data_IF_265121792407
#
_entry.id   IF_265121792407
#
_cell.length_a   1.000
_cell.length_b   1.000
_cell.length_c   1.000
_cell.angle_alpha   90.00
_cell.angle_beta   90.00
_cell.angle_gamma   90.00
#
_symmetry.space_group_name_H-M   'P 1'
#
loop_
_entity.id
_entity.type
_entity.pdbx_description
1 polymer ?
#
# COMPACT_ATOMS: atom_id res chain seq x y z
N UNK A 1 43.72 18.97 12.29
CA UNK A 1 45.24 18.55 12.92
C UNK A 1 45.85 19.41 13.28
N UNK A 2 45.83 20.72 13.37
CA UNK A 2 46.21 21.35 13.61
C UNK A 2 46.78 22.11 15.16
N UNK A 3 45.65 21.78 15.91
CA UNK A 3 45.87 22.30 17.42
C UNK A 3 46.78 21.28 18.50
N UNK A 4 47.48 20.12 18.09
CA UNK A 4 47.75 19.57 19.19
C UNK A 4 49.46 20.08 18.83
N UNK A 5 50.39 20.79 17.83
CA UNK A 5 51.54 21.03 18.17
C UNK A 5 51.27 22.92 18.46
N UNK A 6 50.18 23.51 18.72
CA UNK A 6 50.23 24.52 19.00
C UNK A 6 50.40 24.38 20.58
N UNK A 7 49.54 23.30 21.29
CA UNK A 7 49.78 23.03 22.84
C UNK A 7 51.17 22.48 23.26
N UNK A 8 51.78 21.84 22.51
CA UNK A 8 53.10 21.68 22.79
C UNK A 8 54.08 22.78 22.49
N UNK A 9 53.95 24.16 21.41
CA UNK A 9 54.87 24.90 21.75
C UNK A 9 54.67 25.95 22.58
N UNK A 10 53.50 26.15 23.14
CA UNK A 10 53.20 27.22 24.21
C UNK A 10 53.57 26.64 25.75
N UNK A 11 53.52 25.08 25.64
CA UNK A 11 54.11 24.36 26.82
C UNK A 11 55.64 24.42 27.00
N UNK A 12 56.22 24.40 26.11
CA UNK A 12 57.77 24.45 25.45
C UNK A 12 58.46 25.86 25.90
N UNK A 13 57.63 26.78 25.37
CA UNK A 13 57.73 28.08 25.50
C UNK A 13 57.75 28.46 26.62
N UNK A 14 56.47 28.22 27.58
CA UNK A 14 56.62 28.80 28.87
C UNK A 14 57.55 27.38 29.79
N UNK A 15 58.15 26.82 29.51
CA UNK A 15 59.26 26.06 29.98
C UNK A 15 60.79 27.09 30.19
N UNK A 16 61.00 27.38 28.73
CA UNK A 16 61.61 28.04 28.44
C UNK A 16 61.87 29.29 29.25
N UNK A 17 61.02 29.70 29.36
CA UNK A 17 60.22 31.18 29.91
C UNK A 17 60.78 31.13 31.56
N UNK A 18 60.26 30.03 31.83
CA UNK A 18 60.20 29.87 33.54
C UNK A 18 62.10 29.61 33.66
N UNK A 19 62.82 28.82 32.90
CA UNK A 19 64.14 28.64 32.76
C UNK A 19 65.15 29.76 32.79
N UNK A 20 64.50 30.64 31.74
CA UNK A 20 65.27 32.20 32.06
C UNK A 20 65.11 32.96 32.94
N UNK A 21 63.89 32.86 33.37
CA UNK A 21 63.92 33.66 35.24
C UNK A 21 64.30 33.20 35.80
N UNK A 22 64.44 32.01 36.17
CA UNK A 22 65.28 31.20 37.66
C UNK A 22 66.72 31.39 37.20
N UNK A 23 67.25 31.29 35.75
CA UNK A 23 68.73 31.70 35.35
C UNK A 23 69.03 32.96 35.68
N UNK A 24 68.19 34.18 35.81
CA UNK A 24 67.99 35.31 35.98
C UNK A 24 67.56 35.80 37.73
N UNK A 25 67.87 34.87 38.45
CA UNK A 25 67.22 34.85 40.12
C UNK A 25 66.26 35.44 40.12
N UNK A 26 65.41 36.44 39.36
CA UNK A 26 64.26 36.98 39.52
C UNK A 26 63.33 36.16 40.61
N UNK A 27 62.94 35.17 40.06
CA UNK A 27 62.33 35.15 41.54
C UNK A 27 62.82 33.30 42.19
N UNK A 28 62.07 33.12 43.41
CA UNK A 28 62.46 32.00 43.82
C UNK A 28 62.28 30.90 43.90
N UNK A 29 62.77 29.95 43.77
CA UNK A 29 62.28 28.55 43.20
C UNK A 29 61.11 27.92 43.41
N UNK A 30 60.54 28.72 44.51
CA UNK A 30 59.11 28.14 45.27
C UNK A 30 57.90 28.97 43.82
N UNK A 31 57.94 29.84 43.55
CA UNK A 31 57.58 31.03 43.00
C UNK A 31 57.69 29.88 41.20
N UNK A 32 58.55 29.73 40.33
CA UNK A 32 58.78 28.78 39.67
C UNK A 32 57.97 27.45 39.92
N UNK A 33 57.99 26.87 40.55
CA UNK A 33 57.10 25.40 41.28
C UNK A 33 55.93 26.24 41.28
N UNK A 34 55.20 26.98 41.85
CA UNK A 34 53.85 27.21 41.77
C UNK A 34 53.46 27.91 39.95
N UNK A 35 54.29 28.51 39.73
CA UNK A 35 53.84 28.33 38.16
C UNK A 35 54.00 27.22 37.40
N UNK A 36 54.81 26.51 37.63
CA UNK A 36 54.69 25.40 37.29
C UNK A 36 53.48 24.10 36.91
N UNK A 37 53.25 24.03 38.54
CA UNK A 37 52.15 23.04 38.80
C UNK A 37 50.99 23.40 38.11
N UNK A 38 51.07 25.27 38.72
CA UNK A 38 49.23 25.88 37.83
C UNK A 38 49.31 25.54 36.75
N UNK A 39 50.66 25.95 35.75
CA UNK A 39 50.80 25.42 34.53
C UNK A 39 49.84 24.00 33.69
N UNK A 40 50.23 23.25 34.87
CA UNK A 40 49.78 22.06 34.40
C UNK A 40 48.35 21.44 34.82
N UNK A 41 48.14 21.98 36.11
CA UNK A 41 46.72 21.83 36.90
C UNK A 41 45.90 22.75 35.65
N UNK A 42 45.89 23.42 34.76
CA UNK A 42 45.43 24.13 33.86
C UNK A 42 44.90 23.85 32.69
N UNK A 43 46.57 22.92 31.94
CA UNK A 43 46.37 22.32 30.79
C UNK A 43 45.45 20.66 30.84
N UNK A 44 45.81 20.56 32.07
CA UNK A 44 45.27 19.31 32.61
C UNK A 44 43.47 19.34 32.71
N UNK A 45 43.32 20.57 32.99
CA UNK A 45 41.96 21.02 33.11
C UNK A 45 40.71 21.43 32.04
N UNK A 46 41.51 22.08 31.33
CA UNK A 46 41.26 22.24 29.43
C UNK A 46 41.30 20.72 28.66
N UNK A 47 42.13 19.80 28.95
CA UNK A 47 42.28 18.64 28.38
C UNK A 47 40.64 18.10 28.85
N UNK A 48 40.74 18.03 29.94
CA UNK A 48 39.93 16.91 30.67
C UNK A 48 38.07 18.20 29.91
N UNK A 49 38.24 19.09 30.03
CA UNK A 49 37.04 19.62 29.17
C UNK A 49 36.61 19.48 28.06
N UNK A 50 37.77 19.56 27.38
CA UNK A 50 38.10 19.39 25.56
C UNK A 50 37.43 17.53 24.97
N UNK A 51 37.93 16.63 26.07
CA UNK A 51 37.55 15.14 26.35
C UNK A 51 36.15 14.79 26.40
N UNK A 52 35.39 15.63 27.43
CA UNK A 52 34.28 15.67 28.17
C UNK A 52 33.29 16.47 26.94
N UNK A 53 33.83 17.61 26.02
CA UNK A 53 32.59 17.83 25.09
C UNK A 53 32.68 17.05 23.66
N UNK A 54 34.08 16.55 23.58
CA UNK A 54 34.45 15.02 22.18
C UNK A 54 33.35 14.16 22.81
N UNK A 55 33.48 13.42 24.35
CA UNK A 55 32.41 12.23 24.54
C UNK A 55 31.03 12.93 24.68
N UNK A 56 30.30 14.18 24.77
CA UNK A 56 29.50 14.65 24.77
C UNK A 56 28.81 14.72 23.29
N UNK A 57 29.60 14.78 22.21
CA UNK A 57 29.53 15.07 20.49
C UNK A 57 29.25 13.57 20.35
N UNK A 58 30.08 12.58 20.89
CA UNK A 58 30.09 11.27 20.07
C UNK A 58 28.67 10.57 20.58
N UNK A 59 28.51 10.75 21.82
CA UNK A 59 27.31 10.53 22.38
C UNK A 59 26.12 10.86 21.55
N UNK A 60 25.88 12.34 21.31
CA UNK A 60 25.08 13.00 20.36
C UNK A 60 25.04 12.48 19.09
N UNK A 61 26.34 12.32 18.21
CA UNK A 61 26.49 11.47 17.27
C UNK A 61 25.41 10.30 16.98
N UNK A 62 25.85 8.79 18.33
CA UNK A 62 25.81 8.06 18.28
C UNK A 62 24.08 7.39 18.56
N UNK A 63 23.72 8.73 18.94
CA UNK A 63 21.73 8.60 19.42
C UNK A 63 21.32 9.30 17.81
N UNK A 64 21.73 10.09 17.29
CA UNK A 64 21.47 10.92 15.67
C UNK A 64 21.75 9.15 14.97
N UNK A 65 22.30 8.49 15.42
CA UNK A 65 23.01 7.75 14.36
C UNK A 65 21.60 6.04 14.29
N UNK A 66 21.58 6.26 15.93
CA UNK A 66 20.21 5.31 16.43
C UNK A 66 19.21 5.75 15.63
N UNK A 67 18.71 6.97 15.87
CA UNK A 67 17.15 7.64 15.55
C UNK A 67 17.23 7.35 13.95
N UNK A 68 17.96 8.14 13.04
CA UNK A 68 18.53 7.31 11.67
C UNK A 68 18.29 6.18 11.39
N UNK A 69 18.87 5.15 11.95
CA UNK A 69 18.44 4.14 11.65
C UNK A 69 17.00 3.34 11.88
N UNK A 70 16.76 3.88 13.16
CA UNK A 70 15.04 3.48 13.36
C UNK A 70 13.86 4.23 12.35
N UNK A 71 14.33 5.04 11.83
CA UNK A 71 13.83 6.33 11.37
C UNK A 71 13.59 5.31 9.62
N UNK A 72 14.75 4.73 9.04
CA UNK A 72 14.85 4.03 8.05
C UNK A 72 14.27 2.86 7.90
N UNK A 73 14.68 2.07 9.36
CA UNK A 73 13.75 0.29 9.41
C UNK A 73 12.22 0.74 9.40
N UNK A 74 11.68 1.83 9.61
CA UNK A 74 10.09 2.20 9.89
C UNK A 74 9.39 2.54 8.25
N UNK A 75 10.49 3.78 7.98
CA UNK A 75 10.41 4.74 6.67
C UNK A 75 10.13 3.54 5.18
N UNK A 76 11.51 2.74 5.29
CA UNK A 76 11.30 1.64 3.95
C UNK A 76 9.61 0.88 3.78
N UNK A 77 9.25 0.04 4.99
CA UNK A 77 8.43 -0.37 5.34
C UNK A 77 6.97 0.36 4.94
N UNK A 78 6.97 1.41 5.49
CA UNK A 78 5.83 2.10 4.94
C UNK A 78 5.76 2.87 3.65
N UNK A 79 6.66 2.76 3.07
CA UNK A 79 7.01 3.73 1.65
C UNK A 79 6.02 1.73 0.66
N UNK A 80 6.43 0.91 0.81
CA UNK A 80 6.27 -0.11 -0.05
C UNK A 80 4.70 -0.50 0.47
N UNK A 81 4.24 0.15 1.86
CA UNK A 81 2.43 -0.05 2.45
C UNK A 81 2.18 0.73 1.57
N UNK A 82 2.80 2.02 1.09
CA UNK A 82 1.66 3.06 0.47
C UNK A 82 1.35 2.59 -1.25
N UNK A 83 2.63 1.64 -1.69
CA UNK A 83 2.16 0.91 -2.63
C UNK A 83 1.25 -0.08 -2.70
N UNK A 84 1.58 -1.07 -1.54
CA UNK A 84 0.53 -2.21 -1.55
C UNK A 84 -0.70 -1.85 -1.21
N UNK A 85 -1.07 -0.49 -0.41
CA UNK A 85 -2.27 -0.13 -0.34
C UNK A 85 -3.18 0.49 -1.72
N UNK A 86 -2.55 0.80 -2.24
CA UNK A 86 -2.97 1.62 -3.60
C UNK A 86 -3.03 -0.33 -4.55
N UNK A 87 -2.15 -0.77 -4.27
CA UNK A 87 -2.84 -2.20 -5.16
C UNK A 87 -3.96 -2.88 -5.32
N UNK A 88 -3.74 -2.94 -3.16
CA UNK A 88 -5.25 -3.70 -2.75
C UNK A 88 -6.71 -3.21 -3.47
N UNK A 89 -6.29 -1.65 -2.94
CA UNK A 89 -7.97 -1.13 -3.78
C UNK A 89 -8.30 -1.51 -5.30
N UNK A 90 -6.97 -1.59 -6.07
CA UNK A 90 -7.13 -1.86 -7.33
C UNK A 90 -7.64 -3.68 -7.39
N UNK A 91 -7.01 -4.38 -6.75
CA UNK A 91 -7.70 -5.33 -6.77
C UNK A 91 -8.93 -6.05 -6.39
N UNK A 92 -9.29 -5.54 -5.26
CA UNK A 92 -10.71 -5.25 -4.58
C UNK A 92 -11.93 -5.16 -6.11
N UNK A 93 -11.41 -4.94 -7.15
CA UNK A 93 -12.49 -4.57 -8.25
C UNK A 93 -12.28 -6.23 -9.15
N UNK A 94 -11.25 -6.82 -8.69
CA UNK A 94 -10.74 -8.15 -9.56
C UNK A 94 -11.49 -9.05 -9.17
N UNK A 95 -12.72 -9.40 -9.45
CA UNK A 95 -13.23 -10.90 -8.89
C UNK A 95 -12.52 -12.33 -8.95
N UNK A 96 -11.12 -12.05 -9.32
CA UNK A 96 -10.63 -13.50 -9.41
C UNK A 96 -9.83 -13.79 -7.84
N UNK A 97 -9.18 -12.54 -7.27
CA UNK A 97 -8.47 -12.47 -6.39
C UNK A 97 -9.74 -12.67 -4.97
N UNK A 98 -9.18 -13.46 -3.74
CA UNK A 98 -9.79 -13.83 -3.02
C UNK A 98 -9.45 -12.55 -2.10
N UNK A 99 -11.01 -12.62 -1.62
CA UNK A 99 -11.72 -11.11 -0.48
C UNK A 99 -10.51 -11.12 0.79
N UNK A 100 -10.49 -12.48 1.53
CA UNK A 100 -9.36 -12.61 2.44
C UNK A 100 -8.32 -12.28 2.66
N UNK A 101 -7.74 -12.71 1.16
CA UNK A 101 -6.20 -11.94 1.35
C UNK A 101 -6.05 -10.62 0.83
N UNK A 102 -6.97 -9.91 0.25
CA UNK A 102 -6.82 -8.42 -0.31
C UNK A 102 -6.70 -7.73 1.64
N UNK A 103 -7.74 -7.91 2.30
CA UNK A 103 -7.90 -7.62 3.55
C UNK A 103 -6.74 -8.35 4.08
N UNK A 104 -6.14 -8.93 4.45
CA UNK A 104 -4.70 -9.31 5.20
C UNK A 104 -3.69 -8.53 4.54
N UNK A 105 -3.49 -8.36 3.25
CA UNK A 105 -2.16 -7.39 2.73
C UNK A 105 -2.52 -6.17 3.09
N UNK A 106 -3.80 -5.16 2.62
CA UNK A 106 -4.02 -4.11 3.26
C UNK A 106 -4.15 -4.08 4.79
N UNK A 107 -4.34 -4.76 5.67
CA UNK A 107 -4.45 -4.50 7.08
C UNK A 107 -2.62 -4.64 7.57
N UNK A 108 -2.03 -5.42 6.62
CA UNK A 108 -0.44 -5.72 6.97
C UNK A 108 0.17 -4.28 6.06
N UNK A 109 -0.23 -3.78 5.38
CA UNK A 109 0.20 -2.14 4.64
C UNK A 109 0.14 -1.26 5.67
N UNK A 110 -1.42 -0.93 5.73
CA UNK A 110 -1.73 0.05 6.96
C UNK A 110 -1.19 -0.01 8.37
N UNK A 111 -0.67 -1.16 8.99
CA UNK A 111 0.02 -1.22 10.05
C UNK A 111 1.72 -0.36 9.92
N UNK A 112 2.30 -0.92 8.79
CA UNK A 112 3.59 -0.39 8.45
C UNK A 112 3.21 1.08 8.28
N UNK A 113 2.33 1.82 7.59
CA UNK A 113 2.14 3.47 7.33
C UNK A 113 2.01 3.74 8.90
N UNK A 114 1.02 3.64 9.92
CA UNK A 114 0.99 3.27 11.23
C UNK A 114 2.22 3.80 11.50
N UNK A 115 3.17 3.47 11.51
CA UNK A 115 4.24 3.12 12.36
C UNK A 115 4.65 4.43 12.48
N UNK A 116 5.17 4.88 10.96
CA UNK A 116 5.12 6.17 11.09
C UNK A 116 4.85 7.47 11.86
N UNK A 117 4.06 7.68 12.55
CA UNK A 117 2.81 8.01 12.95
C UNK A 117 3.73 8.50 14.53
N UNK A 118 4.81 7.55 15.27
CA UNK A 118 4.81 7.01 16.19
C UNK A 118 6.71 7.58 16.16
N UNK A 119 7.42 8.01 15.03
CA UNK A 119 8.53 8.16 15.01
C UNK A 119 8.97 9.46 13.96
N UNK A 120 8.11 9.52 12.93
CA UNK A 120 8.41 11.05 12.36
C UNK A 120 7.86 12.45 12.50
N UNK A 121 8.24 12.97 12.33
CA UNK A 121 8.38 14.62 12.39
C UNK A 121 7.01 15.11 12.10
N UNK A 122 6.18 16.61 12.73
CA UNK A 122 5.32 17.12 12.35
C UNK A 122 4.59 17.11 11.03
N UNK A 123 5.06 17.45 10.59
CA UNK A 123 5.12 17.22 8.17
C UNK A 123 4.45 16.08 8.11
N UNK A 124 5.57 15.23 8.19
CA UNK A 124 5.24 13.90 7.91
C UNK A 124 4.01 13.48 7.94
N UNK A 125 4.10 13.37 9.58
CA UNK A 125 2.61 12.03 10.41
C UNK A 125 1.17 13.10 9.55
N UNK A 126 1.44 14.42 9.35
CA UNK A 126 0.29 15.14 8.50
C UNK A 126 -0.05 14.42 7.43
N UNK A 127 1.46 14.22 6.56
CA UNK A 127 1.13 14.32 5.34
C UNK A 127 0.46 12.38 5.34
N UNK A 128 1.48 12.23 5.81
CA UNK A 128 0.44 10.71 6.44
C UNK A 128 -0.73 10.28 6.96
N UNK A 129 -0.83 11.21 7.86
CA UNK A 129 -2.53 11.14 8.14
C UNK A 129 -3.38 11.27 7.11
N UNK A 130 -3.22 12.44 5.85
CA UNK A 130 -4.05 13.18 4.61
C UNK A 130 -3.93 11.81 4.05
N UNK A 131 -3.08 11.58 3.46
CA UNK A 131 -3.11 9.77 2.99
C UNK A 131 -4.09 8.90 3.33
N UNK A 132 -3.32 8.63 4.49
CA UNK A 132 -4.61 7.62 5.63
C UNK A 132 -5.78 7.21 5.24
N UNK A 133 -5.73 8.47 6.00
CA UNK A 133 -7.53 8.92 5.75
C UNK A 133 -7.92 8.97 4.08
N UNK A 134 -7.41 9.43 3.44
CA UNK A 134 -8.05 9.27 1.76
C UNK A 134 -7.93 7.65 1.55
N UNK A 135 -6.97 6.85 1.69
CA UNK A 135 -6.94 5.52 1.28
C UNK A 135 -7.75 4.84 2.18
N UNK A 136 -8.27 5.54 3.12
CA UNK A 136 -9.43 4.53 3.98
C UNK A 136 -10.76 4.90 3.24
N UNK A 137 -10.96 6.08 2.60
CA UNK A 137 -12.30 6.60 1.94
C UNK A 137 -12.71 5.52 0.59
N UNK A 138 -11.65 5.47 0.04
CA UNK A 138 -10.89 4.80 -1.20
C UNK A 138 -11.79 2.92 -0.68
N UNK A 139 -10.79 2.88 0.32
CA UNK A 139 -11.20 1.61 0.43
C UNK A 139 -12.26 1.07 0.93
N UNK A 140 -13.03 1.91 1.43
CA UNK A 140 -14.83 1.44 2.14
C UNK A 140 -15.43 1.34 1.26
N UNK A 141 -15.31 2.56 -0.25
CA UNK A 141 -15.74 2.64 -0.85
C UNK A 141 -16.00 1.63 -2.18
N UNK A 142 -14.73 1.28 -2.50
CA UNK A 142 -14.36 -0.05 -3.03
C UNK A 142 -15.05 -1.52 -2.67
N UNK A 143 -14.92 -1.41 -1.20
CA UNK A 143 -15.27 -2.85 -0.35
C UNK A 143 -16.78 -2.91 -0.56
N UNK A 144 -17.45 -1.77 -0.36
CA UNK A 144 -18.87 -1.96 -0.53
C UNK A 144 -19.44 -2.46 -1.93
N UNK A 145 -18.68 -2.02 -3.01
CA UNK A 145 -18.58 -2.44 -4.04
C UNK A 145 -18.63 -3.68 -4.52
N UNK A 146 -17.38 -4.33 -3.94
CA UNK A 146 -16.89 -5.53 -4.03
C UNK A 146 -18.16 -6.55 -3.64
N UNK A 147 -18.64 -5.65 -2.19
CA UNK A 147 -19.47 -7.13 -1.67
C UNK A 147 -20.50 -7.16 -2.49
N UNK A 148 -21.14 -5.98 -3.60
CA UNK A 148 -22.67 -6.46 -4.56
C UNK A 148 -22.23 -7.35 -5.42
N UNK A 149 -20.90 -7.13 -5.90
CA UNK A 149 -20.36 -7.59 -6.91
C UNK A 149 -20.16 -9.25 -6.83
N UNK A 150 -19.76 -9.35 -5.47
CA UNK A 150 -19.90 -10.84 -5.23
C UNK A 150 -20.95 -11.76 -4.98
N UNK A 151 -21.91 -11.09 -4.13
CA UNK A 151 -23.70 -11.37 -4.43
C UNK A 151 -23.46 -11.43 -5.02
N UNK A 152 -23.94 -10.98 -6.46
CA UNK A 152 -24.28 -11.29 -8.03
C UNK A 152 -23.72 -12.39 -8.45
N UNK A 153 -22.18 -12.45 -8.17
CA UNK A 153 -21.62 -13.59 -9.11
C UNK A 153 -21.94 -14.89 -8.40
N UNK A 154 -21.83 -14.83 -6.74
CA UNK A 154 -23.00 -16.28 -6.46
C UNK A 154 -24.09 -16.59 -7.19
N UNK A 155 -25.03 -15.59 -7.11
CA UNK A 155 -26.54 -15.88 -8.01
C UNK A 155 -25.85 -16.70 -9.22
N UNK A 156 -25.17 -15.55 -10.09
CA UNK A 156 -24.62 -16.38 -11.22
C UNK A 156 -23.97 -17.62 -11.39
N UNK A 157 -23.27 -17.84 -10.27
CA UNK A 157 -22.62 -19.37 -10.42
C UNK A 157 -23.72 -20.33 -9.29
N UNK A 158 -24.28 -20.23 -8.81
CA UNK A 158 -25.95 -20.97 -8.46
C UNK A 158 -26.60 -21.22 -9.65
N UNK A 159 -27.25 -20.27 -10.60
CA UNK A 159 -28.00 -20.26 -11.68
C UNK A 159 -26.96 -21.22 -12.72
N UNK A 160 -25.79 -21.12 -12.90
CA UNK A 160 -24.80 -21.97 -13.99
C UNK A 160 -25.02 -23.49 -13.08
N UNK A 161 -24.99 -23.47 -11.91
CA UNK A 161 -25.19 -25.43 -10.95
C UNK A 161 -26.43 -25.82 -11.39
N UNK A 162 -27.80 -24.63 -11.47
CA UNK A 162 -29.19 -25.65 -11.59
C UNK A 162 -29.22 -26.15 -13.14
N UNK A 163 -28.55 -25.11 -13.80
CA UNK A 163 -28.48 -25.51 -15.46
C UNK A 163 -27.89 -26.53 -15.65
N UNK A 164 -26.68 -26.92 -15.33
CA UNK A 164 -25.74 -27.53 -15.46
C UNK A 164 -26.53 -29.15 -14.99
N UNK A 165 -27.59 -29.33 -13.47
CA UNK A 165 -28.31 -29.90 -13.23
C UNK A 165 -29.12 -30.60 -14.02
N UNK A 166 -30.25 -29.33 -14.56
CA UNK A 166 -30.91 -29.47 -15.74
C UNK A 166 -30.61 -29.98 -16.75
N UNK A 167 -29.34 -29.64 -17.31
CA UNK A 167 -28.61 -30.39 -18.39
C UNK A 167 -28.58 -31.96 -17.84
N UNK A 168 -28.36 -32.75 -16.53
CA UNK A 168 -28.00 -33.72 -16.60
C UNK A 168 -29.53 -34.83 -16.65
N UNK A 169 -29.96 -34.05 -16.07
CA UNK A 169 -31.80 -34.36 -15.78
C UNK A 169 -32.68 -35.05 -16.80
N UNK A 170 -32.16 -34.07 -17.87
CA UNK A 170 -32.95 -34.14 -19.59
C UNK A 170 -32.07 -35.16 -19.79
N UNK A 171 -30.77 -35.37 -20.12
CA UNK A 171 -30.48 -36.35 -20.32
C UNK A 171 -30.93 -37.75 -20.19
N UNK A 172 -31.01 -37.59 -18.99
CA UNK A 172 -31.31 -38.97 -17.90
C UNK A 172 -33.00 -39.22 -18.72
N UNK A 173 -33.65 -38.43 -18.97
CA UNK A 173 -34.95 -38.29 -19.16
C UNK A 173 -35.50 -39.05 -20.53
N UNK A 174 -34.32 -38.04 -21.68
CA UNK A 174 -34.33 -38.54 -22.36
C UNK A 174 -33.82 -40.15 -22.86
N UNK A 175 -32.85 -40.37 -21.90
CA UNK A 175 -32.09 -41.84 -21.98
C UNK A 175 -33.66 -43.06 -21.70
N UNK A 176 -34.31 -42.39 -20.41
CA UNK A 176 -35.57 -43.48 -20.08
C UNK A 176 -36.84 -43.55 -21.19
N UNK A 177 -36.82 -42.45 -22.13
CA UNK A 177 -37.86 -42.51 -22.82
C UNK A 177 -37.78 -43.29 -24.09
N UNK A 178 -36.28 -43.60 -24.66
CA UNK A 178 -35.70 -43.73 -25.50
C UNK A 178 -35.70 -45.39 -25.25
N UNK A 179 -35.49 -46.16 -23.50
CA UNK A 179 -35.65 -47.14 -23.51
C UNK A 179 -37.20 -47.77 -23.09
N UNK A 180 -38.30 -46.87 -23.14
CA UNK A 180 -39.48 -47.03 -23.11
C UNK A 180 -39.73 -47.57 -24.98
N UNK A 181 -39.43 -46.77 -25.64
CA UNK A 181 -39.67 -47.07 -26.51
C UNK A 181 -38.72 -48.15 -26.97
N UNK A 182 -37.84 -48.98 -26.98
CA UNK A 182 -37.39 -50.09 -27.01
C UNK A 182 -37.75 -51.51 -26.14
N UNK A 183 -38.79 -51.52 -25.56
CA UNK A 183 -39.21 -52.21 -24.70
C UNK A 183 -40.15 -53.17 -25.38
N UNK A 184 -39.95 -54.36 -24.75
CA UNK A 184 -41.70 -55.20 -25.40
C UNK A 184 -42.66 -55.05 -25.26
N UNK A 185 -42.75 -54.13 -24.22
CA UNK A 185 -44.55 -53.54 -23.72
C UNK A 185 -44.50 -51.83 -23.57
N UNK A 186 -44.54 -51.33 -24.41
CA UNK A 186 -44.43 -49.57 -24.27
C UNK A 186 -45.81 -49.46 -23.58
N UNK A 187 -45.63 -48.83 -22.88
CA UNK A 187 -46.54 -47.88 -22.02
C UNK A 187 -46.95 -46.43 -22.30
N UNK A 188 -48.08 -46.32 -23.04
CA UNK A 188 -48.42 -44.61 -23.74
C UNK A 188 -48.49 -44.26 -22.90
N UNK A 189 -48.64 -44.26 -21.79
CA UNK A 189 -48.99 -43.32 -20.05
C UNK A 189 -48.08 -43.06 -19.27
N UNK A 190 -47.11 -43.98 -19.57
CA UNK A 190 -45.83 -43.53 -19.14
C UNK A 190 -44.74 -42.50 -20.04
N UNK A 191 -44.65 -43.16 -21.49
CA UNK A 191 -44.40 -42.66 -22.15
C UNK A 191 -45.23 -40.66 -22.68
N UNK A 192 -46.15 -40.64 -22.58
CA UNK A 192 -46.46 -39.21 -22.15
C UNK A 192 -46.35 -38.30 -21.04
N UNK A 193 -46.23 -39.26 -19.99
CA UNK A 193 -45.72 -38.18 -18.78
C UNK A 193 -44.24 -38.01 -18.55
N UNK A 194 -43.67 -39.18 -19.49
CA UNK A 194 -41.81 -38.60 -19.55
C UNK A 194 -41.74 -37.39 -20.70
N UNK A 195 -42.60 -37.41 -21.54
CA UNK A 195 -42.73 -36.19 -23.06
C UNK A 195 -43.21 -34.93 -22.08
N UNK A 196 -44.34 -34.66 -20.90
CA UNK A 196 -44.66 -33.63 -20.52
C UNK A 196 -43.56 -33.34 -19.16
N UNK A 197 -42.95 -34.34 -18.69
CA UNK A 197 -41.66 -33.65 -17.77
C UNK A 197 -40.53 -33.03 -18.58
N UNK A 198 -40.14 -33.44 -20.00
CA UNK A 198 -39.16 -33.24 -21.17
C UNK A 198 -39.23 -31.64 -21.03
N UNK A 199 -40.56 -31.49 -21.89
CA UNK A 199 -41.42 -30.01 -22.14
C UNK A 199 -41.19 -29.29 -21.03
N UNK A 200 -41.52 -29.46 -19.71
CA UNK A 200 -41.12 -29.06 -18.62
C UNK A 200 -39.82 -28.68 -17.71
N UNK A 201 -38.67 -29.23 -18.58
CA UNK A 201 -37.26 -29.28 -17.77
C UNK A 201 -36.89 -28.21 -19.53
N UNK A 202 -37.60 -28.65 -20.71
CA UNK A 202 -37.23 -27.48 -21.45
C UNK A 202 -37.35 -25.89 -21.10
N UNK A 203 -38.54 -25.54 -20.57
CA UNK A 203 -39.27 -24.75 -20.44
C UNK A 203 -38.39 -23.85 -19.23
N UNK A 204 -38.20 -24.69 -18.02
CA UNK A 204 -36.98 -24.16 -16.84
C UNK A 204 -35.77 -23.79 -17.76
N UNK A 205 -35.42 -24.88 -18.79
CA UNK A 205 -34.07 -24.11 -18.78
C UNK A 205 -33.58 -22.89 -19.34
N UNK A 206 -35.07 -22.58 -20.33
CA UNK A 206 -35.22 -21.08 -20.91
C UNK A 206 -35.29 -20.57 -19.80
N UNK A 207 -35.79 -20.36 -18.82
CA UNK A 207 -36.39 -19.42 -17.48
C UNK A 207 -35.04 -19.38 -17.09
N UNK A 208 -33.84 -20.46 -16.74
CA UNK A 208 -32.52 -20.25 -15.89
C UNK A 208 -31.88 -19.60 -17.07
N UNK A 209 -31.78 -19.76 -18.30
CA UNK A 209 -31.03 -18.93 -19.35
C UNK A 209 -30.65 -17.39 -19.67
N UNK A 210 -32.68 -16.93 -19.64
CA UNK A 210 -32.78 -15.80 -19.68
C UNK A 210 -32.36 -15.14 -18.36
N UNK A 211 -32.61 -15.74 -16.69
CA UNK A 211 -32.06 -15.00 -15.63
C UNK A 211 -30.33 -15.43 -15.48
N UNK A 212 -29.81 -16.23 -16.70
CA UNK A 212 -28.62 -16.15 -16.48
C UNK A 212 -28.05 -14.94 -17.13
N UNK A 213 -28.60 -14.64 -17.92
CA UNK A 213 -28.36 -13.11 -18.66
C UNK A 213 -28.84 -12.06 -18.42
N UNK A 214 -29.73 -11.99 -17.42
CA UNK A 214 -30.08 -10.78 -16.62
C UNK A 214 -29.26 -10.82 -15.30
N UNK A 215 -28.42 -11.55 -14.71
CA UNK A 215 -28.19 -11.57 -13.94
C UNK A 215 -26.21 -11.10 -14.25
N UNK A 216 -26.12 -11.35 -15.67
CA UNK A 216 -25.05 -11.12 -16.24
C UNK A 216 -24.57 -9.46 -16.56
N UNK A 217 -26.14 -8.79 -17.41
CA UNK A 217 -25.88 -7.57 -17.33
C UNK A 217 -25.94 -7.10 -15.99
N UNK A 218 -26.78 -6.96 -15.18
CA UNK A 218 -26.62 -6.23 -13.63
C UNK A 218 -24.99 -6.94 -13.11
N UNK A 219 -24.43 -7.79 -13.02
CA UNK A 219 -23.01 -8.17 -12.78
C UNK A 219 -22.36 -6.88 -13.31
N UNK A 220 -22.37 -6.79 -14.89
CA UNK A 220 -21.64 -5.54 -15.76
C UNK A 220 -21.78 -4.28 -15.33
N UNK A 221 -23.08 -3.98 -15.39
CA UNK A 221 -23.56 -2.52 -15.07
C UNK A 221 -23.34 -2.29 -13.29
N UNK A 222 -23.14 -3.15 -12.67
CA UNK A 222 -22.56 -3.26 -11.12
C UNK A 222 -20.95 -2.77 -11.03
N UNK A 223 -20.02 -3.32 -11.86
CA UNK A 223 -18.83 -3.15 -12.51
C UNK A 223 -18.47 -2.33 -13.27
N UNK A 224 -19.46 -1.36 -13.75
CA UNK A 224 -19.18 -0.05 -14.31
C UNK A 224 -19.48 0.86 -13.39
N UNK A 225 -20.48 0.26 -12.37
CA UNK A 225 -20.86 1.63 -11.29
C UNK A 225 -19.62 1.59 -10.34
N UNK A 226 -19.39 0.24 -10.38
CA UNK A 226 -18.29 0.31 -9.43
C UNK A 226 -16.38 1.30 -9.72
N UNK A 227 -16.60 1.37 -10.97
CA UNK A 227 -15.23 1.76 -11.86
C UNK A 227 -15.22 3.07 -12.13
N UNK A 228 -16.82 3.73 -11.99
CA UNK A 228 -17.19 5.06 -12.21
C UNK A 228 -17.00 5.57 -10.83
N UNK A 229 -17.67 5.46 -9.70
CA UNK A 229 -17.50 5.21 -8.45
C UNK A 229 -16.11 6.01 -7.84
N UNK A 230 -14.98 4.98 -8.51
CA UNK A 230 -13.54 5.05 -8.06
C UNK A 230 -12.94 6.08 -8.88
N UNK A 231 -13.29 6.63 -9.84
CA UNK A 231 -13.09 7.56 -10.80
C UNK A 231 -13.64 8.89 -10.04
N UNK A 232 -14.69 9.04 -9.30
CA UNK A 232 -15.29 10.29 -9.48
C UNK A 232 -14.73 10.43 -7.90
N UNK A 233 -14.60 9.56 -6.82
CA UNK A 233 -13.63 9.43 -5.78
C UNK A 233 -12.42 10.53 -5.52
N UNK A 234 -12.01 11.23 -6.82
CA UNK A 234 -10.53 11.74 -7.33
C UNK A 234 -9.41 11.05 -6.70
N UNK A 235 -8.50 11.55 -7.38
CA UNK A 235 -6.86 10.87 -6.88
C UNK A 235 -6.46 11.17 -5.77
N UNK A 236 -5.17 10.30 -5.64
CA UNK A 236 -4.17 10.67 -4.21
C UNK A 236 -3.20 10.74 -4.73
N UNK A 237 -2.88 11.60 -6.07
CA UNK A 237 -1.35 11.97 -7.25
C UNK A 237 -0.52 12.95 -5.92
N UNK A 238 -1.81 14.04 -5.52
CA UNK A 238 -1.00 15.04 -4.61
C UNK A 238 -0.37 14.71 -3.08
N UNK A 239 -1.31 13.93 -2.61
CA UNK A 239 -1.22 13.52 -1.45
C UNK A 239 -0.15 12.51 -0.93
N UNK A 240 0.27 11.66 -2.08
CA UNK A 240 0.96 10.57 -2.15
C UNK A 240 2.79 11.91 -2.94
N UNK A 241 2.54 12.18 -3.56
CA UNK A 241 3.65 13.20 -4.01
C UNK A 241 4.08 14.13 -2.69
N UNK A 242 3.29 14.76 -2.07
CA UNK A 242 3.72 15.20 -0.61
C UNK A 242 4.37 14.26 0.29
N UNK A 243 3.37 13.46 0.46
CA UNK A 243 3.86 11.85 1.38
C UNK A 243 5.83 11.67 1.20
N UNK A 244 5.57 11.30 -0.52
CA UNK A 244 6.87 10.60 -0.81
C UNK A 244 7.90 12.12 0.08
N UNK A 245 7.69 13.24 -0.62
CA UNK A 245 8.04 14.51 -0.12
C UNK A 245 8.86 14.66 1.27
N UNK A 246 7.97 14.41 1.94
CA UNK A 246 8.54 14.04 3.38
C UNK A 246 8.77 12.91 4.13
N UNK A 247 8.84 12.07 3.29
CA UNK A 247 9.47 10.47 3.78
C UNK A 247 10.93 10.87 3.53
N UNK A 248 11.15 11.39 2.10
CA UNK A 248 12.52 11.56 1.78
C UNK A 248 13.43 12.29 2.65
N UNK A 249 12.59 13.76 3.13
CA UNK A 249 13.06 14.59 3.99
C UNK A 249 13.63 13.87 4.94
N UNK A 250 12.98 13.22 5.90
CA UNK A 250 13.13 12.81 7.16
C UNK A 250 14.37 11.53 7.14
N UNK A 251 14.77 11.17 5.76
CA UNK A 251 16.41 10.48 5.75
C UNK A 251 17.46 11.19 4.89
N UNK A 252 16.78 12.43 5.13
CA UNK A 252 17.86 13.75 4.34
C UNK A 252 18.39 13.24 2.71
N UNK A 253 17.05 12.89 1.98
CA UNK A 253 17.36 12.49 0.45
C UNK A 253 16.55 13.55 -0.09
N UNK A 254 17.30 13.96 -1.29
CA UNK A 254 17.06 14.89 -2.44
C UNK A 254 15.77 14.64 -3.06
N UNK A 255 14.56 15.26 -3.49
CA UNK A 255 13.49 15.16 -3.77
C UNK A 255 12.96 16.20 -4.80
N UNK A 256 12.93 15.88 -6.19
CA UNK A 256 12.21 16.22 -7.42
C UNK A 256 10.51 16.32 -7.52
N UNK A 257 10.58 17.22 -6.50
CA UNK A 257 8.99 17.41 -6.14
C UNK A 257 8.26 17.81 -7.47
N UNK A 258 8.47 18.34 -8.15
CA UNK A 258 8.11 19.21 -10.24
C UNK A 258 7.98 17.98 -10.77
N UNK A 259 9.07 17.56 -10.62
CA UNK A 259 9.37 16.47 -11.95
C UNK A 259 7.96 15.00 -11.32
N UNK A 260 8.33 14.76 -10.31
CA UNK A 260 7.43 13.70 -9.63
C UNK A 260 6.44 13.67 -9.92
N UNK A 261 5.75 14.81 -9.35
CA UNK A 261 4.02 15.71 -9.62
C UNK A 261 3.66 15.71 -11.03
N UNK A 262 4.58 15.68 -11.89
CA UNK A 262 4.44 15.50 -13.27
C UNK A 262 4.41 14.01 -14.29
N UNK A 263 5.28 13.46 -13.63
CA UNK A 263 5.38 11.93 -13.92
C UNK A 263 4.16 11.22 -13.43
N UNK A 264 3.74 11.43 -12.17
CA UNK A 264 2.55 10.91 -11.58
C UNK A 264 1.24 11.12 -11.86
N UNK A 265 0.91 12.46 -12.52
CA UNK A 265 -0.15 13.34 -13.11
C UNK A 265 -0.45 12.51 -14.31
N UNK A 266 0.74 12.45 -15.16
CA UNK A 266 1.12 11.65 -16.37
C UNK A 266 0.33 10.25 -16.48
N UNK A 267 1.27 9.49 -15.54
CA UNK A 267 0.93 8.41 -14.89
C UNK A 267 -1.14 8.25 -14.55
N UNK A 268 -1.72 8.77 -14.17
CA UNK A 268 -3.00 8.68 -13.92
C UNK A 268 -3.62 9.14 -15.04
N UNK A 269 -3.21 10.09 -15.43
CA UNK A 269 -3.72 10.61 -16.81
C UNK A 269 -3.95 8.88 -17.40
N UNK A 270 -3.23 8.37 -18.12
CA UNK A 270 -3.49 7.23 -18.66
C UNK A 270 -4.44 6.35 -18.21
N UNK A 271 -4.08 5.92 -16.81
CA UNK A 271 -5.13 5.20 -16.18
C UNK A 271 -6.61 5.37 -16.20
N UNK A 272 -7.23 6.70 -15.82
CA UNK A 272 -8.22 7.19 -15.98
C UNK A 272 -8.68 7.07 -18.06
N UNK A 273 -7.44 7.28 -19.14
CA UNK A 273 -7.88 6.88 -20.19
C UNK A 273 -8.45 5.51 -20.27
N UNK A 274 -7.52 4.51 -20.13
CA UNK A 274 -7.82 3.11 -19.80
C UNK A 274 -9.26 2.75 -18.87
N UNK A 275 -9.59 2.96 -18.21
CA UNK A 275 -10.66 2.53 -17.13
C UNK A 275 -11.97 3.39 -18.18
N UNK A 276 -11.80 4.38 -18.36
CA UNK A 276 -13.02 4.95 -19.31
C UNK A 276 -13.27 4.09 -21.06
N UNK A 277 -12.40 3.87 -21.53
CA UNK A 277 -12.29 3.29 -22.57
C UNK A 277 -13.33 1.94 -22.35
N UNK A 278 -12.83 1.21 -21.09
CA UNK A 278 -12.89 -0.09 -20.59
C UNK A 278 -14.48 0.00 -20.37
N UNK A 279 -14.99 1.19 -19.77
CA UNK A 279 -16.41 1.73 -18.97
C UNK A 279 -16.87 1.76 -20.58
N UNK A 280 -17.14 2.19 -21.51
CA UNK A 280 -17.60 2.72 -23.09
C UNK A 280 -17.02 1.36 -23.14
N UNK A 281 -16.72 0.41 -23.30
CA UNK A 281 -16.77 -0.79 -24.09
C UNK A 281 -17.64 -2.00 -23.62
N UNK A 282 -18.09 -1.98 -21.71
CA UNK A 282 -18.54 -2.36 -21.43
C UNK A 282 -20.16 -1.79 -21.78
N UNK A 283 -20.56 -1.22 -21.53
CA UNK A 283 -21.66 0.18 -21.93
C UNK A 283 -22.28 -0.83 -23.52
N UNK A 284 -21.45 -0.69 -24.55
CA UNK A 284 -21.61 -0.77 -26.08
C UNK A 284 -22.28 -2.92 -25.70
N UNK A 285 -21.64 -3.32 -25.08
CA UNK A 285 -21.37 -4.51 -24.68
C UNK A 285 -23.09 -5.14 -23.96
N UNK A 286 -23.01 -4.69 -23.20
CA UNK A 286 -24.85 -4.77 -22.87
C UNK A 286 -25.62 -3.92 -23.70
N UNK A 287 -25.77 -2.66 -24.39
CA UNK A 287 -26.54 -2.38 -25.30
C UNK A 287 -26.63 -3.80 -26.15
N UNK A 288 -25.90 -4.06 -26.73
CA UNK A 288 -25.71 -5.21 -27.71
C UNK A 288 -26.95 -6.31 -27.03
N UNK A 289 -26.29 -6.97 -25.89
CA UNK A 289 -27.26 -7.73 -25.11
C UNK A 289 -28.48 -7.64 -24.70
N UNK A 290 -28.90 -7.06 -24.22
CA UNK A 290 -30.63 -6.08 -24.53
C UNK A 290 -30.97 -6.04 -26.29
N UNK A 291 -30.12 -5.69 -26.92
CA UNK A 291 -31.05 -5.97 -28.40
C UNK A 291 -31.36 -7.03 -28.76
N UNK A 292 -30.53 -7.73 -28.32
CA UNK A 292 -30.10 -9.45 -29.01
C UNK A 292 -31.20 -10.46 -28.01
N UNK A 293 -31.79 -10.35 -26.60
CA UNK A 293 -32.26 -10.50 -25.82
C UNK A 293 -33.61 -10.03 -25.80
N UNK A 294 -34.30 -9.49 -27.00
CA UNK A 294 -35.92 -8.70 -26.82
C UNK A 294 -36.17 -7.76 -25.66
N UNK A 295 -35.32 -6.89 -24.58
CA UNK A 295 -35.39 -6.50 -23.60
C UNK A 295 -35.24 -5.12 -23.61
N UNK A 296 -36.27 -4.38 -24.77
CA UNK A 296 -36.35 -3.18 -24.12
C UNK A 296 -37.24 -2.26 -23.15
#
# INVERSE_FOLDING_TARGET
MTNKYKVVLYGVGALVALWIIKWLQLASDTVVAVIGIGGIYLTAQANARERAADRAAEERRADKERVMQLKRDILLPATEGCSSVTQCIGLMLDGTTQTAKIHGEYSAALSHMTKVLLISDAETLAAMMNYLQKVRELWVLVAGERFALDQIRAQIVAIETAHARDNETQQELYASQRAMISGDHPDAAAFERTTQLIATHEQSKKTLADRATQLRIAYSEREIQAVTALLDAGDTVDLEVELLRCLRKEIDLDFDLPGTRARMVAGRARIVKALTQRIEEAKAGIASIRQASGAE
#
